data_IF_047501403584
#
_entry.id   IF_047501403584
#
_cell.length_a   1.000
_cell.length_b   1.000
_cell.length_c   1.000
_cell.angle_alpha   90.00
_cell.angle_beta   90.00
_cell.angle_gamma   90.00
#
_symmetry.space_group_name_H-M   'P 1'
#
loop_
_entity.id
_entity.type
_entity.pdbx_description
1 polymer ?
#
# COMPACT_ATOMS: atom_id res chain seq x y z
N UNK A 1 24.61 1.00 -9.38
CA UNK A 1 24.77 -0.69 -8.26
C UNK A 1 24.00 -1.84 -8.59
N UNK A 2 24.81 -2.74 -9.32
CA UNK A 2 23.72 -3.79 -9.07
C UNK A 2 24.16 -4.88 -8.17
N UNK A 3 25.28 -4.86 -7.71
CA UNK A 3 25.91 -5.69 -6.45
C UNK A 3 26.01 -4.77 -4.85
N UNK A 4 25.94 -5.66 -4.17
CA UNK A 4 26.15 -4.75 -2.77
C UNK A 4 27.78 -4.82 -2.97
N UNK A 5 28.19 -3.60 -2.69
CA UNK A 5 29.61 -3.18 -1.87
C UNK A 5 30.14 -4.01 -0.59
N UNK A 6 30.97 -5.41 -0.71
CA UNK A 6 31.36 -5.56 0.16
C UNK A 6 32.60 -5.02 1.28
N UNK A 7 33.21 -4.02 0.82
CA UNK A 7 34.12 -3.10 1.67
C UNK A 7 33.76 -2.08 0.74
N UNK A 8 34.26 -0.57 1.60
CA UNK A 8 34.70 0.84 1.04
C UNK A 8 35.96 1.47 1.16
N UNK A 9 36.95 1.06 0.03
CA UNK A 9 38.16 1.05 0.38
C UNK A 9 39.46 1.92 -0.56
N UNK A 10 38.19 1.99 -1.51
CA UNK A 10 39.15 3.35 -2.45
C UNK A 10 39.41 2.41 -3.33
N UNK A 11 39.34 1.28 -3.76
CA UNK A 11 40.40 1.05 -4.95
C UNK A 11 39.82 0.77 -6.27
N UNK A 12 38.54 0.80 -6.40
CA UNK A 12 37.82 1.09 -7.81
C UNK A 12 37.02 2.49 -7.24
N UNK A 13 36.52 2.60 -8.80
CA UNK A 13 36.08 3.87 -9.57
C UNK A 13 34.60 4.08 -8.10
N UNK A 14 33.91 2.75 -8.20
CA UNK A 14 32.51 2.91 -7.85
C UNK A 14 32.82 3.06 -5.95
N UNK A 15 33.65 2.33 -5.50
CA UNK A 15 33.81 2.55 -3.79
C UNK A 15 34.45 4.23 -3.53
N UNK A 16 35.56 4.61 -4.15
CA UNK A 16 36.04 6.14 -4.64
C UNK A 16 34.52 7.04 -5.04
N UNK A 17 33.86 6.87 -5.52
CA UNK A 17 32.35 7.13 -5.72
C UNK A 17 31.79 7.81 -4.84
N UNK A 18 30.88 6.45 -4.14
CA UNK A 18 30.61 6.27 -2.57
C UNK A 18 31.75 6.93 -1.29
N UNK A 19 32.84 7.09 -1.30
CA UNK A 19 33.51 7.45 -0.41
C UNK A 19 33.27 9.16 -0.83
N UNK A 20 33.06 9.76 -1.94
CA UNK A 20 32.61 10.86 -2.03
C UNK A 20 32.19 11.92 -1.74
N UNK A 21 31.01 10.60 -2.17
CA UNK A 21 29.16 10.56 -1.77
C UNK A 21 28.68 10.94 -0.33
N UNK A 22 29.76 10.32 0.41
CA UNK A 22 29.55 10.33 2.18
C UNK A 22 30.32 11.25 2.78
N UNK A 23 31.85 11.86 2.10
CA UNK A 23 32.35 13.22 2.90
C UNK A 23 31.72 14.47 2.35
N UNK A 24 30.72 14.10 1.29
CA UNK A 24 30.56 15.27 0.56
C UNK A 24 28.89 15.75 1.29
N UNK A 25 28.24 14.86 2.01
CA UNK A 25 27.03 14.01 2.37
C UNK A 25 25.89 14.49 1.73
N UNK A 26 26.33 13.73 0.48
CA UNK A 26 25.56 13.35 -0.93
C UNK A 26 24.72 12.08 -1.14
N UNK A 27 23.45 12.09 -0.72
CA UNK A 27 22.50 10.87 -0.92
C UNK A 27 23.02 10.16 -2.41
N UNK A 28 22.79 8.77 -2.47
CA UNK A 28 22.61 8.12 -4.16
C UNK A 28 21.76 7.50 -3.82
N UNK A 29 20.76 7.88 -5.07
CA UNK A 29 19.66 7.10 -4.86
C UNK A 29 19.66 6.17 -6.49
N UNK A 30 19.47 5.12 -6.29
CA UNK A 30 19.32 4.08 -8.09
C UNK A 30 18.20 3.88 -7.71
N UNK A 31 17.21 4.27 -8.48
CA UNK A 31 15.60 3.79 -9.37
C UNK A 31 15.44 2.93 -9.83
N UNK A 32 16.72 2.00 -10.82
CA UNK A 32 16.71 1.29 -11.63
C UNK A 32 15.26 1.09 -12.24
N UNK A 33 14.85 -0.16 -12.44
CA UNK A 33 13.72 -0.71 -13.25
C UNK A 33 12.27 0.14 -12.81
N UNK A 34 12.33 0.65 -11.49
CA UNK A 34 11.16 1.31 -10.84
C UNK A 34 10.21 2.21 -11.48
N UNK A 35 11.14 3.14 -12.28
CA UNK A 35 11.15 4.14 -13.26
C UNK A 35 10.63 3.61 -15.04
N UNK A 36 10.25 2.41 -15.05
CA UNK A 36 10.39 1.88 -16.33
C UNK A 36 8.70 1.19 -16.17
N UNK A 37 8.48 1.08 -14.83
CA UNK A 37 7.08 0.80 -14.11
C UNK A 37 5.85 1.90 -13.99
N UNK A 38 6.75 3.17 -14.04
CA UNK A 38 5.50 4.43 -14.38
C UNK A 38 4.84 4.58 -15.06
N UNK A 39 3.94 4.87 -14.93
CA UNK A 39 2.53 5.86 -16.14
C UNK A 39 3.79 6.94 -17.32
N UNK A 40 4.46 7.19 -16.41
CA UNK A 40 4.91 8.74 -16.83
C UNK A 40 6.39 8.61 -17.45
N UNK A 41 7.08 7.18 -16.74
CA UNK A 41 8.07 6.78 -16.88
C UNK A 41 9.10 6.73 -18.41
N UNK A 42 10.21 6.15 -18.49
CA UNK A 42 11.07 6.11 -19.66
C UNK A 42 10.29 5.52 -20.92
N UNK A 43 9.02 4.92 -20.76
CA UNK A 43 8.44 3.75 -21.63
C UNK A 43 7.71 4.93 -22.22
N UNK A 44 6.84 5.40 -20.92
CA UNK A 44 5.94 7.14 -21.79
C UNK A 44 6.54 8.13 -22.87
N UNK A 45 8.11 8.55 -22.06
CA UNK A 45 8.60 9.58 -23.14
C UNK A 45 8.88 9.26 -23.85
N UNK A 46 9.43 8.00 -24.25
CA UNK A 46 10.10 7.64 -25.42
C UNK A 46 9.02 7.15 -26.70
N UNK A 47 8.00 6.72 -26.11
CA UNK A 47 6.63 6.92 -26.83
C UNK A 47 6.42 8.41 -27.34
N UNK A 48 6.32 9.33 -26.26
CA UNK A 48 6.04 10.57 -26.66
C UNK A 48 7.08 11.31 -27.80
N UNK A 49 7.95 10.91 -27.74
CA UNK A 49 9.20 10.88 -28.61
C UNK A 49 9.04 10.52 -29.94
N UNK A 50 8.63 9.26 -30.22
CA UNK A 50 7.98 8.72 -31.43
C UNK A 50 6.93 8.99 -31.81
N UNK A 51 6.11 10.07 -31.13
CA UNK A 51 4.75 10.30 -31.86
C UNK A 51 3.64 9.98 -31.29
N UNK A 52 3.54 8.72 -30.09
CA UNK A 52 2.36 8.09 -29.55
C UNK A 52 1.88 9.04 -29.10
N UNK A 53 0.10 9.09 -29.72
CA UNK A 53 -0.92 9.32 -28.88
C UNK A 53 -1.92 8.63 -28.30
N UNK A 54 -2.26 9.18 -27.10
CA UNK A 54 -3.31 8.44 -26.41
C UNK A 54 -2.37 6.88 -25.62
N UNK A 55 -1.41 7.60 -25.06
CA UNK A 55 -0.85 6.15 -24.64
C UNK A 55 -1.32 5.84 -23.25
N UNK A 56 -0.83 4.27 -23.28
CA UNK A 56 -1.43 3.39 -21.80
C UNK A 56 -0.31 2.61 -21.66
N UNK A 57 -0.08 2.04 -20.44
CA UNK A 57 1.05 1.37 -20.07
C UNK A 57 0.01 -0.12 -20.92
N UNK A 58 1.40 -0.86 -21.70
CA UNK A 58 1.00 -1.77 -22.24
C UNK A 58 1.13 -2.91 -21.41
N UNK A 59 1.53 -3.71 -20.11
CA UNK A 59 1.61 -4.50 -19.33
C UNK A 59 1.18 -4.09 -18.23
N UNK A 60 -0.43 -3.85 -17.32
CA UNK A 60 -0.34 -3.28 -16.36
C UNK A 60 0.27 -4.18 -15.11
N UNK A 61 0.42 -3.39 -14.22
CA UNK A 61 0.78 -4.86 -13.32
C UNK A 61 -0.17 -5.01 -12.42
N UNK A 62 -0.15 -6.13 -12.11
CA UNK A 62 -1.02 -7.30 -11.05
C UNK A 62 -1.00 -7.50 -9.75
N UNK A 63 -1.80 -7.90 -9.30
CA UNK A 63 -1.80 -8.10 -7.38
C UNK A 63 -1.27 -7.07 -6.87
N UNK A 64 -1.28 -5.93 -7.21
CA UNK A 64 -0.72 -4.67 -6.46
C UNK A 64 -1.87 -3.95 -5.88
N UNK A 65 -2.96 -4.36 -5.60
CA UNK A 65 -4.20 -4.28 -4.40
C UNK A 65 -4.62 -5.20 -3.58
N UNK A 66 -4.43 -4.70 -2.20
CA UNK A 66 -5.70 -5.63 -0.81
C UNK A 66 -6.86 -4.96 -1.15
N UNK A 67 -7.80 -5.83 -0.53
CA UNK A 67 -9.22 -5.46 0.38
C UNK A 67 -8.18 -5.95 1.64
N UNK A 68 -8.65 -4.84 2.43
CA UNK A 68 -8.58 -4.96 4.31
C UNK A 68 -10.47 -4.35 4.42
N UNK A 69 -10.71 -6.06 5.09
CA UNK A 69 -11.90 -6.00 6.17
C UNK A 69 -11.65 -5.72 7.39
N UNK A 70 -12.03 -5.36 8.21
CA UNK A 70 -11.61 -4.95 10.00
C UNK A 70 -13.48 -4.84 10.92
N UNK A 71 -14.03 -5.10 11.68
CA UNK A 71 -14.79 -5.03 12.60
C UNK A 71 -14.66 -4.77 13.84
N UNK A 72 -15.55 -3.17 13.73
CA UNK A 72 -15.28 -2.68 14.71
C UNK A 72 -16.22 -2.00 15.64
N UNK A 73 -16.00 -1.72 16.99
CA UNK A 73 -17.67 -0.85 17.41
C UNK A 73 -18.21 0.43 16.55
N UNK A 74 -19.98 0.24 16.58
CA UNK A 74 -20.01 1.16 15.75
C UNK A 74 -19.84 2.70 16.03
N UNK A 75 -19.30 2.59 17.53
CA UNK A 75 -18.84 4.19 17.85
C UNK A 75 -17.70 4.90 17.70
N UNK A 76 -16.49 3.34 17.57
CA UNK A 76 -15.33 3.94 16.81
C UNK A 76 -15.06 3.39 15.62
N UNK A 77 -15.76 3.49 14.74
CA UNK A 77 -15.51 3.41 13.27
C UNK A 77 -14.85 4.67 12.76
N UNK A 78 -15.15 6.06 13.27
CA UNK A 78 -14.77 6.95 12.61
C UNK A 78 -13.52 7.34 12.73
N UNK A 79 -13.13 6.95 14.06
CA UNK A 79 -11.47 7.18 14.70
C UNK A 79 -10.44 5.89 13.84
N UNK A 80 -11.26 5.02 13.37
CA UNK A 80 -10.49 3.49 13.13
C UNK A 80 -10.15 4.29 11.39
N UNK A 81 -11.80 4.99 10.39
CA UNK A 81 -11.62 5.20 9.22
C UNK A 81 -10.70 6.23 9.05
N UNK A 82 -10.56 7.08 10.12
CA UNK A 82 -9.85 8.24 9.77
C UNK A 82 -8.23 7.75 9.73
N UNK A 83 -8.03 7.03 10.89
CA UNK A 83 -6.42 6.41 11.09
C UNK A 83 -5.76 5.49 9.70
N UNK A 84 -6.84 5.02 8.98
CA UNK A 84 -6.47 3.93 8.05
C UNK A 84 -6.49 4.95 6.77
N UNK A 85 -7.44 5.76 6.06
CA UNK A 85 -6.90 6.61 5.25
C UNK A 85 -5.84 7.76 5.55
N UNK A 86 -5.41 8.11 6.61
CA UNK A 86 -4.36 8.93 7.05
C UNK A 86 -3.11 7.87 6.32
N UNK A 87 -3.27 7.01 6.61
CA UNK A 87 -1.80 5.66 6.30
C UNK A 87 -1.97 5.39 4.71
N UNK A 88 -2.80 6.08 4.00
CA UNK A 88 -2.59 5.58 2.27
C UNK A 88 -4.04 4.98 2.09
N UNK A 89 -5.11 4.31 3.25
CA UNK A 89 -5.85 3.48 2.48
C UNK A 89 -7.02 4.09 1.75
N UNK A 90 -7.74 3.55 1.00
CA UNK A 90 -9.18 4.01 0.50
C UNK A 90 -9.41 4.98 -0.97
N UNK A 91 -7.64 4.91 -1.61
CA UNK A 91 -7.90 5.59 -2.69
C UNK A 91 -8.13 4.58 -4.08
N UNK A 92 -8.89 4.77 -4.77
CA UNK A 92 -9.89 4.43 -5.73
C UNK A 92 -9.54 5.27 -7.03
N UNK A 93 -8.77 5.30 -7.97
CA UNK A 93 -8.90 6.93 -9.30
C UNK A 93 -8.28 7.36 -8.45
N UNK A 94 -9.71 8.48 -8.92
CA UNK A 94 -9.42 9.87 -8.65
C UNK A 94 -10.49 10.22 -7.01
N UNK A 95 -10.97 8.77 -7.25
CA UNK A 95 -11.44 8.93 -5.37
C UNK A 95 -10.25 8.78 -4.09
N UNK A 96 -10.74 9.39 -3.29
CA UNK A 96 -9.69 9.05 -1.65
C UNK A 96 -10.90 8.84 -0.62
N UNK A 97 -10.33 8.48 0.01
CA UNK A 97 -11.31 8.05 1.49
C UNK A 97 -12.58 6.84 1.09
N UNK A 98 -12.47 6.38 0.17
CA UNK A 98 -13.14 5.37 -0.66
C UNK A 98 -12.65 3.92 0.73
N UNK A 99 -14.30 3.94 1.46
CA UNK A 99 -14.76 2.78 2.44
C UNK A 99 -16.32 1.96 2.07
N UNK A 100 -16.41 0.73 2.45
CA UNK A 100 -17.49 0.21 2.71
C UNK A 100 -18.06 -0.07 4.00
N UNK A 101 -19.06 0.31 4.66
CA UNK A 101 -19.20 -0.47 5.81
C UNK A 101 -20.52 -1.05 5.88
N UNK A 102 -20.47 -1.96 6.59
CA UNK A 102 -22.43 -2.92 6.48
C UNK A 102 -21.84 -3.26 8.57
N UNK A 103 -23.21 -2.63 9.15
CA UNK A 103 -23.36 -3.10 10.41
C UNK A 103 -23.84 -4.44 10.90
N UNK A 104 -23.79 -4.98 11.84
CA UNK A 104 -23.56 -6.35 12.06
C UNK A 104 -23.22 -7.07 13.64
N UNK A 105 -23.85 -8.08 14.06
CA UNK A 105 -23.17 -8.41 15.54
C UNK A 105 -21.90 -9.00 15.41
N UNK A 106 -20.96 -8.88 16.15
CA UNK A 106 -19.51 -9.40 16.74
C UNK A 106 -20.07 -10.14 17.59
N UNK A 107 -19.37 -11.68 18.04
CA UNK A 107 -19.60 -12.27 18.98
C UNK A 107 -18.44 -12.92 19.19
N UNK A 108 -18.03 -13.35 20.27
CA UNK A 108 -16.71 -13.67 21.12
C UNK A 108 -16.95 -13.98 22.72
N UNK A 109 -16.28 -15.17 22.90
CA UNK A 109 -15.60 -15.07 24.24
C UNK A 109 -14.32 -14.87 24.77
N UNK A 110 -14.27 -13.66 25.79
CA UNK A 110 -13.19 -13.47 25.87
C UNK A 110 -12.31 -14.71 27.14
N UNK A 111 -11.20 -14.86 27.12
CA UNK A 111 -10.63 -15.72 28.07
C UNK A 111 -10.25 -14.83 29.07
N UNK A 112 -10.07 -15.86 29.97
CA UNK A 112 -9.81 -15.32 31.55
C UNK A 112 -8.18 -14.62 31.95
N UNK A 113 -7.46 -14.95 30.69
CA UNK A 113 -6.41 -13.76 30.68
C UNK A 113 -6.65 -12.73 29.81
N UNK A 114 -7.72 -12.51 28.97
CA UNK A 114 -7.76 -11.42 28.14
C UNK A 114 -7.76 -10.13 28.94
N UNK A 115 -7.90 -8.84 28.22
CA UNK A 115 -8.42 -7.63 28.88
C UNK A 115 -9.83 -7.00 27.97
N UNK A 116 -11.00 -7.61 28.16
CA UNK A 116 -11.68 -7.01 26.78
C UNK A 116 -12.41 -6.09 27.13
N UNK A 117 -12.34 -4.76 26.12
CA UNK A 117 -12.99 -3.66 25.88
C UNK A 117 -14.52 -4.00 26.07
N UNK A 118 -15.41 -4.71 25.76
CA UNK A 118 -16.26 -5.39 25.60
C UNK A 118 -16.42 -6.47 26.12
N UNK A 119 -17.54 -6.66 27.09
CA UNK A 119 -18.16 -8.07 27.09
C UNK A 119 -17.12 -8.68 28.56
N UNK A 120 -17.69 -9.38 29.15
CA UNK A 120 -16.93 -10.51 30.51
C UNK A 120 -16.23 -11.39 29.95
N UNK A 121 -15.33 -11.28 30.98
CA UNK A 121 -14.16 -13.14 30.68
C UNK A 121 -15.30 -14.38 30.99
N UNK A 122 -14.92 -15.41 30.14
CA UNK A 122 -15.50 -16.52 30.38
C UNK A 122 -16.73 -16.58 29.64
N UNK A 123 -17.38 -15.25 29.29
CA UNK A 123 -19.14 -15.38 28.85
C UNK A 123 -19.11 -14.99 27.73
N UNK A 124 -19.87 -15.27 27.08
CA UNK A 124 -20.52 -15.38 25.53
C UNK A 124 -20.81 -13.66 25.51
N UNK A 125 -20.26 -12.91 24.90
CA UNK A 125 -20.28 -11.59 24.27
C UNK A 125 -20.66 -11.25 22.87
N UNK A 126 -22.12 -10.22 22.85
CA UNK A 126 -22.39 -9.75 21.80
C UNK A 126 -22.33 -8.20 21.57
N UNK A 127 -21.67 -7.79 20.23
CA UNK A 127 -21.43 -6.32 20.65
C UNK A 127 -21.68 -5.98 18.74
N UNK A 128 -22.79 -4.92 18.90
CA UNK A 128 -22.62 -4.21 17.25
C UNK A 128 -21.72 -3.25 16.91
N UNK A 129 -21.12 -4.07 16.01
CA UNK A 129 -20.13 -3.51 14.54
C UNK A 129 -20.44 -3.21 13.85
N UNK A 130 -19.67 -3.08 13.31
CA UNK A 130 -19.65 -2.32 11.35
C UNK A 130 -18.26 -3.76 10.98
N UNK A 131 -18.56 -4.06 9.86
CA UNK A 131 -17.42 -4.65 9.20
C UNK A 131 -16.82 -3.56 8.04
N UNK A 132 -15.86 -2.83 8.57
CA UNK A 132 -15.29 -2.03 7.55
C UNK A 132 -14.31 -2.30 6.45
N UNK A 133 -14.55 -1.96 5.54
CA UNK A 133 -14.06 -2.93 4.04
C UNK A 133 -13.15 -1.49 3.49
N UNK A 134 -11.67 -1.34 2.95
CA UNK A 134 -10.88 -0.36 2.42
C UNK A 134 -10.34 -1.07 1.55
N UNK A 135 -9.84 -0.55 0.39
CA UNK A 135 -8.90 -1.39 -1.06
C UNK A 135 -7.47 0.02 -0.69
N UNK A 136 -6.34 -1.01 -0.06
CA UNK A 136 -5.09 -0.17 -0.49
C UNK A 136 -3.96 -1.22 -1.10
N UNK A 137 -3.10 -0.37 -1.54
CA UNK A 137 -1.50 -0.40 -2.37
C UNK A 137 -0.87 -1.63 -1.48
N UNK A 138 -0.73 -3.17 -2.59
CA UNK A 138 0.20 -3.41 -1.62
C UNK A 138 1.82 -3.18 -1.03
N UNK A 139 2.06 -2.22 -1.52
CA UNK A 139 3.65 -1.19 -0.75
C UNK A 139 2.97 -0.38 0.99
N UNK A 140 1.56 -0.02 0.67
CA UNK A 140 1.10 0.95 2.01
C UNK A 140 0.32 -0.34 3.11
N UNK A 141 0.36 -1.49 2.80
CA UNK A 141 0.22 -2.44 3.67
C UNK A 141 0.50 -2.66 5.34
N UNK A 142 1.86 -1.85 5.38
CA UNK A 142 2.76 -2.31 6.54
C UNK A 142 2.19 -1.24 7.30
N UNK A 143 2.16 -0.05 6.94
CA UNK A 143 1.62 1.24 7.50
C UNK A 143 0.19 1.43 8.36
N UNK A 144 -0.54 1.04 7.37
CA UNK A 144 -1.89 1.21 7.20
C UNK A 144 -1.99 -0.60 8.56
N UNK A 145 -1.75 -1.60 7.82
CA UNK A 145 -1.70 -2.22 9.52
C UNK A 145 -1.38 -1.89 10.85
N UNK A 146 -0.27 -1.33 10.41
CA UNK A 146 -0.02 -0.08 11.80
C UNK A 146 -0.99 0.79 12.29
N UNK A 147 -1.57 1.65 11.63
CA UNK A 147 -2.27 2.22 12.01
C UNK A 147 -3.79 1.50 12.19
N UNK A 148 -3.97 0.26 11.53
CA UNK A 148 -5.32 -0.84 12.54
C UNK A 148 -4.97 -0.86 13.76
N UNK A 149 -3.88 -1.15 13.92
CA UNK A 149 -3.85 -2.41 15.12
C UNK A 149 -3.75 -1.02 16.36
N UNK A 150 -3.14 -0.26 16.13
CA UNK A 150 -2.86 1.25 16.87
C UNK A 150 -4.09 2.08 17.32
N UNK A 151 -4.86 2.25 16.44
CA UNK A 151 -5.87 2.97 16.63
C UNK A 151 -7.23 1.80 16.61
N UNK A 152 -7.20 0.88 16.53
CA UNK A 152 -8.29 -0.44 16.90
C UNK A 152 -8.98 -0.34 18.62
N UNK A 153 -9.76 -0.48 18.61
CA UNK A 153 -10.50 -0.49 20.26
C UNK A 153 -10.10 -1.69 20.76
N UNK A 154 -9.75 -2.92 20.52
CA UNK A 154 -9.68 -4.21 20.62
C UNK A 154 -8.17 -4.60 20.76
N UNK A 155 -7.81 -5.21 22.04
CA UNK A 155 -6.33 -5.30 22.37
C UNK A 155 -5.63 -6.76 20.92
N UNK A 156 -6.74 -7.55 20.63
CA UNK A 156 -6.77 -8.67 19.61
C UNK A 156 -7.54 -7.67 18.48
N UNK A 157 -7.24 -7.92 17.37
CA UNK A 157 -7.55 -6.78 16.07
C UNK A 157 -8.43 -8.13 15.13
N UNK A 158 -9.29 -7.76 15.00
CA UNK A 158 -9.97 -9.23 13.98
C UNK A 158 -9.86 -8.13 12.50
N UNK A 159 -9.26 -8.73 11.51
CA UNK A 159 -9.03 -8.21 10.19
C UNK A 159 -8.45 -9.73 8.99
N UNK A 160 -9.30 -8.86 7.90
CA UNK A 160 -9.16 -10.01 6.72
C UNK A 160 -8.01 -9.25 6.06
N UNK A 161 -7.38 -9.57 5.23
CA UNK A 161 -6.39 -9.25 3.99
C UNK A 161 -6.04 -9.86 2.84
N UNK A 162 -6.98 -9.62 1.40
CA UNK A 162 -7.20 -10.51 0.60
C UNK A 162 -6.53 -9.72 -0.78
N UNK A 163 -5.86 -10.30 -1.55
CA UNK A 163 -5.26 -9.83 -2.62
C UNK A 163 -6.86 -9.55 -3.59
N UNK A 164 -6.41 -8.43 -4.74
CA UNK A 164 -7.79 -7.87 -5.06
C UNK A 164 -6.78 -8.76 -6.71
N UNK A 165 -7.83 -9.31 -7.55
CA UNK A 165 -7.03 -9.28 -9.18
C UNK A 165 -6.95 -8.04 -10.11
N UNK A 166 -7.38 -7.09 -9.37
CA UNK A 166 -7.94 -6.01 -10.18
C UNK A 166 -6.74 -5.47 -10.88
N UNK A 167 -6.13 -5.04 -11.74
CA UNK A 167 -5.24 -4.07 -12.37
C UNK A 167 -5.06 -2.74 -12.11
N UNK A 168 -3.90 -2.71 -11.72
CA UNK A 168 -3.31 -1.26 -12.07
C UNK A 168 -3.21 -0.61 -12.91
N UNK A 169 -3.91 0.60 -13.63
CA UNK A 169 -3.55 0.97 -14.86
C UNK A 169 -2.62 1.82 -14.93
N UNK A 170 -2.07 2.46 -13.67
CA UNK A 170 -1.00 3.60 -13.34
C UNK A 170 0.59 2.96 -13.32
N UNK A 171 0.53 1.47 -13.30
CA UNK A 171 1.81 1.13 -13.03
C UNK A 171 1.73 -0.40 -13.56
N UNK A 172 3.02 -0.32 -14.68
CA UNK A 172 3.43 -1.83 -15.14
C UNK A 172 4.08 -1.32 -16.62
N UNK A 173 5.00 -2.08 -17.50
CA UNK A 173 5.83 -2.29 -18.34
C UNK A 173 5.40 -1.98 -19.29
N UNK A 174 6.45 -1.17 -20.33
CA UNK A 174 6.33 -0.84 -21.82
C UNK A 174 4.97 0.46 -21.98
N UNK A 175 4.80 1.02 -23.02
CA UNK A 175 3.43 1.71 -23.34
C UNK A 175 2.90 1.53 -24.63
N UNK A 176 2.09 2.17 -24.60
CA UNK A 176 1.31 1.39 -26.27
C UNK A 176 0.55 2.49 -26.64
N UNK A 177 0.48 3.13 -27.63
CA UNK A 177 -0.46 4.49 -28.51
C UNK A 177 -0.83 4.04 -29.99
N UNK A 178 -1.09 5.00 -30.57
CA UNK A 178 -1.47 5.53 -31.94
C UNK A 178 -0.54 6.52 -32.50
N UNK A 179 -0.18 5.96 -33.61
CA UNK A 179 0.39 7.14 -34.15
C UNK A 179 -0.47 7.79 -34.78
N UNK A 180 -0.41 9.39 -35.34
CA UNK A 180 -1.21 9.98 -36.08
C UNK A 180 -1.11 9.64 -37.65
N UNK A 181 -0.22 8.97 -38.02
CA UNK A 181 -0.46 8.25 -39.42
C UNK A 181 0.23 7.06 -39.08
N UNK A 182 -0.37 6.02 -40.85
CA UNK A 182 0.84 4.67 -40.63
C UNK A 182 2.24 5.00 -40.86
#
# INVERSE_FOLDING_TARGET
IFKGLTSITGKNYVERTVIKAIENKVAIYAIHTALDNHKEGISYQLGKCLGLNNQRILLPQKNTLLHLTTYVPAEEKETVLAALHEAGAGSIGEYSHCSFGVSGEGRFTPSAHSNPQKGEKEKNARVKEEALSVVLYKHQKNSVLFALEKYHPYESVAYELVELENKQTEIGLGSIGKLKAP
#
